data_IF_472797552886
#
_entry.id   IF_472797552886
#
_cell.length_a   1.000
_cell.length_b   1.000
_cell.length_c   1.000
_cell.angle_alpha   90.00
_cell.angle_beta   90.00
_cell.angle_gamma   90.00
#
_symmetry.space_group_name_H-M   'P 1'
#
loop_
_entity.id
_entity.type
_entity.pdbx_description
1 polymer ?
#
# COMPACT_ATOMS: atom_id res chain seq x y z
N UNK A 1 9.18 -2.91 10.85
CA UNK A 1 8.14 -4.27 10.78
C UNK A 1 8.45 -4.67 12.24
N UNK A 2 7.33 -5.85 12.71
CA UNK A 2 7.79 -6.79 13.73
C UNK A 2 8.31 -7.78 13.48
N UNK A 3 9.20 -8.33 14.67
CA UNK A 3 9.77 -9.11 14.63
C UNK A 3 8.87 -10.77 14.11
N UNK A 4 7.99 -10.47 14.69
CA UNK A 4 7.27 -11.81 13.99
C UNK A 4 6.49 -12.04 12.68
N UNK A 5 6.50 -10.71 11.97
CA UNK A 5 6.26 -10.43 10.47
C UNK A 5 7.84 -10.89 9.91
N UNK A 6 8.93 -10.99 10.32
CA UNK A 6 10.37 -11.25 9.89
C UNK A 6 10.14 -12.66 9.51
N UNK A 7 9.65 -13.46 11.06
CA UNK A 7 9.65 -14.64 11.25
C UNK A 7 8.56 -15.50 9.84
N UNK A 8 7.25 -15.13 9.73
CA UNK A 8 7.01 -15.08 8.43
C UNK A 8 7.13 -14.34 6.88
N UNK A 9 8.72 -14.54 6.91
CA UNK A 9 8.55 -14.19 5.31
C UNK A 9 8.54 -12.71 4.82
N UNK A 10 7.85 -12.03 5.48
CA UNK A 10 8.49 -10.91 4.82
C UNK A 10 9.32 -9.86 5.44
N UNK A 11 9.56 -9.50 4.11
CA UNK A 11 10.45 -8.04 4.04
C UNK A 11 10.31 -6.79 3.42
N UNK A 12 9.97 -5.67 4.38
CA UNK A 12 9.64 -4.66 3.84
C UNK A 12 10.45 -3.75 2.81
N UNK A 13 11.60 -3.68 2.33
CA UNK A 13 12.03 -3.33 1.37
C UNK A 13 11.66 -4.07 0.27
N UNK A 14 11.07 -5.40 0.08
CA UNK A 14 10.31 -6.41 -1.10
C UNK A 14 8.81 -5.85 -1.08
N UNK A 15 8.43 -5.93 -0.16
CA UNK A 15 6.78 -4.95 -0.06
C UNK A 15 7.19 -3.42 -1.13
N UNK A 16 7.60 -3.24 -0.36
CA UNK A 16 8.09 -1.42 -0.78
C UNK A 16 8.33 -1.25 -2.39
N UNK A 17 9.58 -2.47 -2.77
CA UNK A 17 9.95 -2.01 -3.69
C UNK A 17 8.97 -2.88 -5.39
N UNK A 18 7.76 -3.85 -4.65
CA UNK A 18 7.05 -4.36 -5.73
C UNK A 18 5.74 -3.67 -5.59
N UNK A 19 5.42 -2.97 -4.55
CA UNK A 19 4.14 -2.14 -4.97
C UNK A 19 4.63 -0.81 -5.82
N UNK A 20 5.66 0.22 -5.54
CA UNK A 20 6.36 1.18 -6.03
C UNK A 20 6.53 0.44 -7.42
N UNK A 21 7.20 -0.29 -7.63
CA UNK A 21 7.25 -0.59 -9.52
C UNK A 21 6.11 -0.33 -10.29
N UNK A 22 5.26 -1.16 -9.37
CA UNK A 22 3.79 -1.10 -10.03
C UNK A 22 3.00 0.10 -10.36
N UNK A 23 3.24 0.88 -9.49
CA UNK A 23 2.76 2.41 -9.22
C UNK A 23 3.54 3.05 -10.73
N UNK A 24 4.57 3.22 -10.54
CA UNK A 24 5.64 3.45 -11.08
C UNK A 24 5.52 3.16 -12.79
N UNK A 25 5.22 1.77 -12.97
CA UNK A 25 5.15 1.35 -14.64
C UNK A 25 3.86 1.80 -15.15
N UNK A 26 2.79 1.90 -13.98
CA UNK A 26 0.90 2.90 -14.55
C UNK A 26 1.50 4.35 -14.86
N UNK A 27 2.81 5.10 -14.44
CA UNK A 27 2.75 6.08 -14.78
C UNK A 27 2.61 6.96 -13.80
N UNK A 28 2.74 6.24 -12.42
CA UNK A 28 2.79 7.69 -11.16
C UNK A 28 3.60 7.55 -10.41
N UNK A 29 4.02 8.66 -10.65
CA UNK A 29 5.72 9.82 -9.59
C UNK A 29 5.49 9.44 -7.74
N UNK A 30 5.39 7.85 -7.81
CA UNK A 30 5.72 7.82 -6.64
C UNK A 30 6.97 7.69 -5.92
N UNK A 31 7.70 8.22 -4.93
CA UNK A 31 8.77 8.56 -4.31
C UNK A 31 8.39 7.57 -2.99
N UNK A 32 9.23 6.75 -2.79
CA UNK A 32 9.88 5.69 -1.91
C UNK A 32 10.20 6.63 -0.31
N UNK A 33 9.32 6.56 1.05
CA UNK A 33 10.46 7.54 1.67
C UNK A 33 9.91 8.91 1.95
N UNK A 34 8.89 9.12 1.17
CA UNK A 34 8.83 10.44 0.85
C UNK A 34 7.19 11.12 1.21
N UNK A 35 7.02 12.42 1.85
CA UNK A 35 5.89 12.53 2.46
C UNK A 35 5.35 14.19 1.64
N UNK A 36 6.04 14.39 0.52
CA UNK A 36 5.81 15.81 -0.40
C UNK A 36 4.70 15.07 -1.52
N UNK A 37 5.26 14.29 -2.20
CA UNK A 37 5.08 13.83 -3.34
C UNK A 37 3.52 12.69 -3.59
N UNK A 38 3.31 12.09 -4.47
CA UNK A 38 2.16 11.48 -4.01
C UNK A 38 3.45 9.81 -3.86
N UNK A 39 2.67 9.32 -2.18
CA UNK A 39 3.80 8.23 -1.26
C UNK A 39 2.39 7.37 -1.26
N UNK A 40 3.09 5.89 -1.19
CA UNK A 40 2.22 4.51 -0.65
C UNK A 40 2.65 4.45 1.02
N UNK A 41 1.37 4.20 1.56
CA UNK A 41 1.81 4.33 3.01
C UNK A 41 0.98 2.24 3.48
N UNK A 42 1.97 1.75 3.93
CA UNK A 42 1.33 0.13 4.04
C UNK A 42 2.11 -0.59 5.79
N UNK A 43 0.39 -0.46 6.19
CA UNK A 43 0.33 -1.03 7.50
C UNK A 43 0.13 -2.51 7.52
N UNK A 44 0.46 -3.00 7.86
CA UNK A 44 0.99 -4.44 7.83
C UNK A 44 1.41 -5.01 9.50
N UNK A 45 0.06 -5.82 10.15
CA UNK A 45 0.05 -6.96 11.48
C UNK A 45 0.10 -7.98 10.88
N UNK A 46 1.11 -9.03 12.09
CA UNK A 46 1.21 -10.27 11.13
C UNK A 46 1.41 -11.32 12.80
N UNK A 47 0.43 -12.26 12.98
CA UNK A 47 0.37 -12.90 14.16
C UNK A 47 0.80 -14.67 13.55
N UNK A 48 1.35 -15.30 14.69
CA UNK A 48 1.41 -16.50 14.29
C UNK A 48 0.48 -17.85 15.15
N UNK A 49 0.03 -18.34 14.25
CA UNK A 49 -0.81 -19.50 15.07
C UNK A 49 -0.45 -20.47 15.53
N UNK A 50 -0.62 -21.39 16.46
CA UNK A 50 0.04 -22.54 17.04
C UNK A 50 0.22 -23.54 15.79
N UNK A 51 -0.36 -23.55 14.63
CA UNK A 51 -0.16 -24.40 14.26
C UNK A 51 1.25 -23.81 12.83
N UNK A 52 1.91 -23.27 13.25
CA UNK A 52 3.18 -22.35 11.99
C UNK A 52 1.97 -21.91 11.37
N UNK A 53 0.45 -21.27 11.32
CA UNK A 53 0.29 -21.00 10.09
C UNK A 53 0.61 -18.82 10.47
N UNK A 54 0.94 -18.41 9.20
CA UNK A 54 1.33 -16.94 9.14
C UNK A 54 -0.20 -16.45 9.11
N UNK A 55 -0.28 -15.27 9.62
CA UNK A 55 -1.85 -14.74 9.24
C UNK A 55 -1.57 -12.87 9.46
N UNK A 56 -1.26 -12.21 8.49
CA UNK A 56 -1.43 -11.03 8.09
C UNK A 56 -2.84 -9.88 8.43
N UNK A 57 -2.85 -9.10 8.55
CA UNK A 57 -3.74 -7.87 8.17
C UNK A 57 -2.68 -6.74 7.43
N UNK A 58 -3.24 -6.36 6.35
CA UNK A 58 -2.38 -5.56 5.77
C UNK A 58 -3.62 -4.21 4.79
N UNK A 59 -2.81 -3.18 5.43
CA UNK A 59 -3.70 -2.18 4.62
C UNK A 59 -3.10 -0.91 4.09
N UNK A 60 -3.19 -0.55 2.36
CA UNK A 60 -2.44 -0.13 1.72
C UNK A 60 -2.81 1.12 1.11
N UNK A 61 -2.40 2.41 1.18
CA UNK A 61 -3.15 3.74 1.05
C UNK A 61 -1.97 4.13 0.00
N UNK A 62 -2.98 4.64 -1.19
CA UNK A 62 -1.69 5.99 -1.92
C UNK A 62 -2.65 7.44 -1.42
N UNK A 63 -1.66 8.21 -1.57
CA UNK A 63 -1.64 9.62 -1.09
C UNK A 63 -0.95 10.35 -1.85
N UNK A 64 -1.52 11.60 -2.14
CA UNK A 64 -1.06 12.77 -2.97
C UNK A 64 -1.20 14.20 -2.34
N UNK A 65 -0.76 15.13 -2.44
CA UNK A 65 -1.34 16.86 -1.98
C UNK A 65 -1.78 17.14 -3.20
N UNK A 66 -3.00 18.13 -2.72
CA UNK A 66 -2.94 18.88 -3.52
C UNK A 66 -3.51 20.58 -3.11
N UNK A 67 -3.93 21.34 -3.30
CA UNK A 67 -4.62 22.60 -3.13
C UNK A 67 -5.83 22.56 -3.22
N UNK A 68 -6.71 23.00 -1.89
CA UNK A 68 -8.04 22.70 -2.10
C UNK A 68 -8.25 24.25 -1.25
N UNK A 69 -9.68 25.00 -2.14
CA UNK A 69 -10.18 26.08 -1.66
C UNK A 69 -11.94 25.25 -0.33
N UNK A 70 -11.64 25.65 0.90
CA UNK A 70 -11.90 25.42 2.01
C UNK A 70 -13.31 27.02 2.14
N UNK A 71 -14.54 26.37 2.36
CA UNK A 71 -15.92 27.21 2.46
C UNK A 71 -15.81 28.10 3.98
N UNK A 72 -14.64 28.07 4.38
CA UNK A 72 -14.61 29.08 5.59
C UNK A 72 -13.25 29.46 5.94
N UNK A 73 -12.66 29.93 4.34
CA UNK A 73 -11.38 30.43 4.34
C UNK A 73 -11.06 31.06 2.44
N UNK A 74 -10.54 32.20 2.68
CA UNK A 74 -10.32 32.64 1.69
C UNK A 74 -8.64 32.34 1.06
N UNK A 75 -7.95 31.59 1.81
CA UNK A 75 -6.62 30.85 1.24
C UNK A 75 -7.15 29.70 0.60
N UNK A 76 -6.08 29.10 -0.19
CA UNK A 76 -6.02 27.51 -0.58
C UNK A 76 -5.32 26.80 0.78
N UNK A 77 -5.56 25.95 0.75
CA UNK A 77 -4.74 25.20 2.27
C UNK A 77 -4.50 23.63 1.07
N UNK A 78 -2.68 22.97 1.82
CA UNK A 78 -2.83 21.75 1.22
C UNK A 78 -3.80 21.08 1.75
N UNK A 79 -4.64 19.97 1.44
CA UNK A 79 -4.74 18.98 1.90
C UNK A 79 -4.26 17.39 1.59
N UNK A 80 -4.35 16.11 2.05
CA UNK A 80 -3.60 14.64 1.50
C UNK A 80 -4.92 14.14 0.99
N UNK A 81 -4.75 13.94 -0.13
CA UNK A 81 -6.17 13.18 -1.33
C UNK A 81 -5.60 11.74 -1.04
N UNK A 82 -6.83 11.12 -0.84
CA UNK A 82 -6.48 9.39 -0.51
C UNK A 82 -6.88 9.01 -1.84
N UNK A 83 -5.97 8.59 -2.77
CA UNK A 83 -6.34 7.91 -4.24
C UNK A 83 -6.82 6.66 -3.69
N UNK A 84 -6.04 5.80 -3.12
CA UNK A 84 -6.25 4.37 -2.75
C UNK A 84 -6.53 4.11 -1.64
N UNK A 85 -7.41 3.12 -0.48
CA UNK A 85 -7.14 2.53 0.37
C UNK A 85 -8.18 1.07 0.24
N UNK A 86 -7.20 0.34 0.09
CA UNK A 86 -7.22 -1.27 0.39
C UNK A 86 -6.70 -2.02 1.40
N UNK A 87 -7.73 -2.62 2.38
CA UNK A 87 -7.49 -3.69 3.39
C UNK A 87 -7.45 -5.50 3.03
N UNK A 88 -6.60 -6.09 3.27
CA UNK A 88 -6.81 -7.26 3.39
C UNK A 88 -6.48 -7.93 4.63
N UNK A 89 -6.75 -9.45 4.58
CA UNK A 89 -6.22 -10.44 5.42
C UNK A 89 -5.63 -11.56 4.34
N UNK A 90 -4.51 -12.18 4.86
CA UNK A 90 -3.86 -12.96 4.29
C UNK A 90 -3.75 -14.08 5.51
N UNK A 91 -3.47 -15.31 4.99
CA UNK A 91 -3.19 -16.64 5.85
C UNK A 91 -2.37 -17.50 4.99
N UNK A 92 -1.24 -18.19 5.56
CA UNK A 92 -0.45 -18.95 4.57
C UNK A 92 0.66 -19.98 5.67
N UNK A 93 1.02 -20.95 5.33
CA UNK A 93 2.22 -21.24 6.20
C UNK A 93 3.84 -19.87 5.75
N UNK A 94 4.07 -19.76 6.85
CA UNK A 94 5.63 -19.06 7.07
C UNK A 94 6.55 -18.82 5.44
N UNK A 95 7.04 -20.13 4.91
CA UNK A 95 7.45 -20.06 3.71
C UNK A 95 6.93 -19.39 2.28
N UNK A 96 5.86 -19.28 2.29
CA UNK A 96 5.41 -18.65 1.29
C UNK A 96 4.28 -17.46 1.57
N UNK A 97 4.11 -16.94 3.19
CA UNK A 97 3.47 -15.79 3.41
C UNK A 97 4.12 -14.32 3.10
N UNK A 98 5.08 -14.22 2.95
CA UNK A 98 5.93 -12.70 2.16
C UNK A 98 5.62 -12.77 0.92
N UNK A 99 5.55 -13.88 0.31
CA UNK A 99 4.74 -13.82 -1.86
C UNK A 99 3.22 -13.92 -1.93
N UNK A 100 3.14 -14.17 -0.51
CA UNK A 100 1.57 -14.12 -0.83
C UNK A 100 0.85 -12.68 -0.30
N UNK A 101 1.52 -11.80 0.43
CA UNK A 101 1.09 -10.76 0.74
C UNK A 101 1.73 -9.46 -0.20
N UNK A 102 2.75 -9.80 -0.91
CA UNK A 102 3.29 -8.92 -1.86
C UNK A 102 2.22 -8.91 -2.83
N UNK A 103 1.97 -10.41 -3.37
CA UNK A 103 1.12 -10.80 -4.72
C UNK A 103 -0.31 -10.17 -3.91
N UNK A 104 -0.73 -9.55 -3.01
CA UNK A 104 -2.09 -9.28 -2.78
C UNK A 104 -1.98 -7.60 -2.91
N UNK A 105 -0.86 -7.00 -2.21
CA UNK A 105 -1.06 -5.84 -2.48
C UNK A 105 -0.32 -5.12 -3.84
N UNK A 106 0.18 -6.58 -4.41
CA UNK A 106 0.41 -5.65 -6.11
C UNK A 106 -0.85 -5.97 -6.89
N UNK A 107 -1.69 -6.67 -6.51
CA UNK A 107 -3.44 -7.06 -7.18
C UNK A 107 -4.21 -5.80 -6.66
N UNK A 108 -3.97 -4.92 -5.21
CA UNK A 108 -4.65 -3.74 -5.28
C UNK A 108 -4.18 -2.70 -6.12
N UNK A 109 -2.91 -2.72 -6.24
CA UNK A 109 -2.36 -1.96 -7.20
C UNK A 109 -2.84 -1.64 -8.45
N UNK A 110 -2.78 -2.82 -9.21
CA UNK A 110 -3.29 -3.28 -10.66
C UNK A 110 -5.21 -3.22 -10.95
N UNK A 111 -5.66 -3.48 -9.63
CA UNK A 111 -7.25 -2.40 -9.73
C UNK A 111 -7.46 -1.33 -9.76
N UNK A 112 -6.62 -0.86 -8.60
CA UNK A 112 -6.73 0.88 -9.03
C UNK A 112 -6.14 1.66 -10.08
N UNK A 113 -4.96 0.93 -10.52
CA UNK A 113 -4.63 1.29 -12.26
C UNK A 113 -5.45 1.44 -13.00
N UNK A 114 -6.40 0.00 -12.84
CA UNK A 114 -7.67 0.11 -13.98
C UNK A 114 -8.92 0.91 -13.72
N UNK A 115 -9.40 0.88 -12.84
CA UNK A 115 -10.02 1.91 -12.48
C UNK A 115 -9.84 3.11 -12.80
N UNK A 116 -8.71 3.82 -12.57
CA UNK A 116 -7.89 5.22 -12.72
C UNK A 116 -8.14 5.40 -14.72
N UNK A 117 -7.35 4.39 -15.37
CA UNK A 117 -7.67 4.56 -16.60
C UNK A 117 -9.12 4.08 -16.86
N UNK A 118 -9.66 3.57 -17.00
CA UNK A 118 -11.26 3.83 -17.09
C UNK A 118 -12.31 4.59 -16.80
N UNK A 119 -11.82 5.43 -15.68
CA UNK A 119 -12.28 6.84 -15.65
C UNK A 119 -11.97 8.10 -16.62
N UNK A 120 -10.75 7.51 -17.03
CA UNK A 120 -10.04 8.58 -17.80
C UNK A 120 -10.57 8.44 -19.51
N UNK A 121 -11.34 7.40 -19.27
CA UNK A 121 -11.93 6.89 -20.59
C UNK A 121 -13.28 8.19 -21.45
#
# INVERSE_FOLDING_TARGET
MSAQAVACGLNHDAIETAVSQRLTAAGFAVRRNSDEDTYLYVNLMTTTMPNGTCVSRYDAFLYTHATANLSYRDQPVLVQVSLMHRGGIGSSAATAHGAAVVRALESYVDLFVTQIRDANR
#
